data_IF_337893297527
#
_entry.id   IF_337893297527
#
_cell.length_a   1.000
_cell.length_b   1.000
_cell.length_c   1.000
_cell.angle_alpha   90.00
_cell.angle_beta   90.00
_cell.angle_gamma   90.00
#
_symmetry.space_group_name_H-M   'P 1'
#
loop_
_entity.id
_entity.type
_entity.pdbx_description
1 polymer ?
#
# COMPACT_ATOMS: atom_id res chain seq x y z
N UNK A 1 56.63 68.05 13.93
CA UNK A 1 55.98 66.22 14.68
C UNK A 1 55.52 65.46 15.28
N UNK A 2 53.97 64.61 14.92
CA UNK A 2 53.60 63.81 15.34
C UNK A 2 52.70 63.27 14.58
N UNK A 3 53.54 62.37 14.15
CA UNK A 3 52.91 60.99 13.03
C UNK A 3 51.72 60.02 14.43
N UNK A 4 50.49 59.99 13.67
CA UNK A 4 49.70 59.15 14.10
C UNK A 4 49.78 57.92 13.56
N UNK A 5 49.87 56.66 14.27
CA UNK A 5 49.94 55.25 12.78
C UNK A 5 48.75 54.85 13.67
N UNK A 6 48.45 54.03 12.38
CA UNK A 6 46.74 53.57 12.59
C UNK A 6 47.27 52.20 13.32
N UNK A 7 46.06 51.45 14.06
CA UNK A 7 46.46 50.15 14.49
C UNK A 7 45.49 49.47 13.74
N UNK A 8 46.37 48.27 12.91
CA UNK A 8 45.35 47.62 12.52
C UNK A 8 44.61 46.57 13.28
N UNK A 9 43.62 46.35 13.45
CA UNK A 9 42.96 45.11 14.14
C UNK A 9 43.23 43.77 13.24
N UNK A 10 43.97 43.24 13.68
CA UNK A 10 43.40 41.30 13.03
C UNK A 10 42.62 41.02 13.85
N UNK A 11 41.65 40.69 12.70
CA UNK A 11 40.43 39.70 13.52
C UNK A 11 40.77 38.22 13.38
N UNK A 12 41.31 37.30 13.93
CA UNK A 12 41.49 35.55 13.63
C UNK A 12 40.20 34.93 13.90
N UNK A 13 39.14 35.05 13.03
CA UNK A 13 38.18 33.80 12.70
C UNK A 13 39.05 32.44 12.53
N UNK A 14 38.83 31.95 13.69
CA UNK A 14 39.07 30.34 14.67
C UNK A 14 37.94 29.88 14.04
N UNK A 15 37.88 29.89 12.84
CA UNK A 15 37.16 28.89 11.88
C UNK A 15 37.08 27.62 12.39
N UNK A 16 36.41 26.88 13.58
CA UNK A 16 36.04 25.64 13.70
C UNK A 16 35.42 24.53 12.92
N UNK A 17 36.57 24.46 12.13
CA UNK A 17 36.18 23.18 11.51
C UNK A 17 35.61 22.01 11.86
N UNK A 18 34.53 21.54 11.78
CA UNK A 18 33.55 20.33 12.43
C UNK A 18 33.95 19.53 11.53
N UNK A 19 35.38 18.72 12.19
CA UNK A 19 35.56 17.59 11.42
C UNK A 19 35.13 16.20 12.28
N UNK A 20 34.12 16.11 11.88
CA UNK A 20 32.86 14.91 12.27
C UNK A 20 32.11 13.87 11.30
N UNK A 21 32.68 14.17 10.14
CA UNK A 21 32.52 13.19 9.10
C UNK A 21 32.52 11.96 9.38
N UNK A 22 31.82 11.41 10.78
CA UNK A 22 31.80 10.09 10.88
C UNK A 22 30.64 9.38 10.11
N UNK A 23 31.40 7.95 9.33
CA UNK A 23 30.45 7.21 8.41
C UNK A 23 29.08 7.91 8.58
N UNK A 24 28.41 8.75 7.53
CA UNK A 24 27.14 8.48 7.40
C UNK A 24 26.44 8.04 6.45
N UNK A 25 25.35 7.20 6.71
CA UNK A 25 25.07 6.41 6.08
C UNK A 25 23.89 6.63 5.24
N UNK A 26 23.31 7.59 5.64
CA UNK A 26 22.12 8.60 5.05
C UNK A 26 22.61 10.08 4.68
N UNK A 27 22.38 10.96 3.68
CA UNK A 27 22.12 11.86 3.10
C UNK A 27 20.64 12.10 3.02
N UNK A 28 20.10 13.81 3.55
CA UNK A 28 18.60 13.97 3.14
C UNK A 28 18.94 14.83 1.73
N UNK A 29 18.34 14.29 0.61
CA UNK A 29 18.29 14.89 -0.55
C UNK A 29 17.37 15.15 -1.00
N UNK A 30 15.66 15.32 -0.14
CA UNK A 30 14.39 14.99 -1.20
C UNK A 30 14.29 16.48 -1.82
N UNK A 31 14.43 17.72 -0.96
CA UNK A 31 14.66 18.57 -1.78
C UNK A 31 15.36 18.76 -3.11
N UNK A 32 15.91 18.48 -3.49
CA UNK A 32 17.06 18.20 -4.23
C UNK A 32 16.68 17.56 -5.39
N UNK A 33 15.76 15.91 -4.96
CA UNK A 33 15.07 15.12 -6.24
C UNK A 33 14.03 15.53 -6.14
N UNK A 34 13.02 16.64 -5.69
CA UNK A 34 11.83 17.03 -5.84
C UNK A 34 10.96 16.67 -5.21
N UNK A 35 11.33 15.89 -4.36
CA UNK A 35 10.07 15.85 -3.61
C UNK A 35 10.34 16.97 -1.99
N UNK A 36 9.34 17.82 -2.04
CA UNK A 36 8.95 18.65 -1.74
C UNK A 36 7.95 18.63 -0.55
N UNK A 37 7.50 17.62 -0.22
CA UNK A 37 6.19 17.57 0.81
C UNK A 37 6.25 18.10 1.79
N UNK A 38 5.28 18.91 2.67
CA UNK A 38 5.56 19.17 3.91
C UNK A 38 4.13 18.57 4.93
N UNK A 39 4.42 17.69 5.34
CA UNK A 39 3.78 17.21 6.38
C UNK A 39 2.93 18.06 7.32
N UNK A 40 1.14 18.52 7.60
CA UNK A 40 0.69 19.43 8.16
C UNK A 40 -0.44 18.81 9.01
N UNK A 41 0.33 18.03 10.54
CA UNK A 41 -0.98 17.98 11.47
C UNK A 41 -2.14 18.29 11.65
N UNK A 42 -1.78 19.58 11.67
CA UNK A 42 -3.14 20.31 12.24
C UNK A 42 -3.04 21.05 13.30
N UNK A 43 -1.67 21.04 14.23
CA UNK A 43 -1.98 21.58 15.60
C UNK A 43 -1.61 23.33 15.36
N UNK A 44 -2.54 23.61 15.74
CA UNK A 44 -1.85 25.23 15.56
C UNK A 44 -2.71 25.75 16.85
N UNK A 45 -3.35 25.59 18.05
CA UNK A 45 -3.52 26.23 19.17
C UNK A 45 -4.30 24.99 20.28
N UNK A 46 -5.27 24.41 19.97
CA UNK A 46 -5.42 23.63 20.57
C UNK A 46 -4.50 21.61 20.54
N UNK A 47 -4.27 20.59 21.56
CA UNK A 47 -3.82 19.72 21.26
C UNK A 47 -4.58 18.47 21.23
N UNK A 48 -4.98 18.13 19.78
CA UNK A 48 -5.98 16.82 19.67
C UNK A 48 -4.98 15.73 19.54
N UNK A 49 -5.26 14.97 20.23
CA UNK A 49 -4.81 13.39 19.85
C UNK A 49 -4.18 12.71 18.73
N UNK A 50 -5.24 13.13 17.76
CA UNK A 50 -4.70 12.59 16.30
C UNK A 50 -3.53 13.26 15.81
N UNK A 51 -3.25 15.14 15.98
CA UNK A 51 -2.22 16.05 16.23
C UNK A 51 -1.25 15.47 16.27
N UNK A 52 -0.64 14.36 17.00
CA UNK A 52 0.30 13.73 17.31
C UNK A 52 0.97 12.34 16.23
N UNK A 53 -0.25 12.09 15.36
CA UNK A 53 0.44 11.62 14.44
C UNK A 53 0.93 12.02 12.92
N UNK A 54 2.13 11.02 12.77
CA UNK A 54 2.05 11.49 11.50
C UNK A 54 1.48 10.86 10.36
N UNK A 55 1.60 11.16 9.11
CA UNK A 55 0.90 10.26 7.75
C UNK A 55 1.87 9.21 7.15
N UNK A 56 1.14 8.37 6.75
CA UNK A 56 1.91 7.22 6.32
C UNK A 56 2.35 7.31 4.97
N UNK A 57 3.23 6.53 4.37
CA UNK A 57 3.98 6.57 2.69
C UNK A 57 3.36 5.76 1.83
N UNK A 58 3.36 5.61 1.04
CA UNK A 58 3.77 4.23 0.28
C UNK A 58 4.40 4.29 -1.04
N UNK A 59 5.41 3.15 -1.26
CA UNK A 59 6.32 3.22 -2.90
C UNK A 59 5.34 1.69 -3.58
N UNK A 60 4.73 2.54 -4.85
CA UNK A 60 4.02 1.37 -5.77
C UNK A 60 4.28 2.00 -7.31
N UNK A 61 4.58 1.43 -8.38
CA UNK A 61 4.60 1.42 -9.65
C UNK A 61 2.74 1.96 -10.18
N UNK A 62 2.86 3.47 -10.48
CA UNK A 62 1.53 3.99 -10.33
C UNK A 62 1.38 3.84 -12.03
N UNK A 63 1.73 3.80 -13.08
CA UNK A 63 2.09 3.35 -14.61
C UNK A 63 2.45 2.50 -15.27
N UNK A 64 3.03 1.69 -14.34
CA UNK A 64 3.78 0.32 -15.02
C UNK A 64 5.21 0.10 -15.49
N UNK A 65 5.32 1.57 -15.84
CA UNK A 65 7.24 1.47 -15.99
C UNK A 65 8.27 1.18 -15.60
N UNK A 66 7.58 0.79 -14.17
CA UNK A 66 9.14 -0.35 -13.10
C UNK A 66 9.51 0.56 -11.78
N UNK A 67 9.42 1.65 -12.17
CA UNK A 67 9.90 2.83 -11.41
C UNK A 67 9.11 2.72 -10.41
N UNK A 68 9.64 2.96 -9.00
CA UNK A 68 8.69 3.45 -8.09
C UNK A 68 7.89 4.35 -7.95
N UNK A 69 7.05 4.88 -7.45
CA UNK A 69 6.55 6.38 -7.40
C UNK A 69 6.25 6.25 -5.56
N UNK A 70 5.90 7.35 -5.29
CA UNK A 70 5.49 8.21 -3.96
C UNK A 70 3.91 8.70 -4.01
N UNK A 71 3.55 7.70 -2.88
CA UNK A 71 2.16 8.52 -2.25
C UNK A 71 2.26 8.84 -1.10
N UNK A 72 2.31 10.28 -0.50
CA UNK A 72 2.20 10.68 0.61
C UNK A 72 1.02 11.18 1.45
N UNK A 73 0.46 10.62 2.58
CA UNK A 73 -0.56 10.97 3.03
C UNK A 73 -0.31 12.04 3.82
N UNK A 74 -1.34 13.30 3.72
CA UNK A 74 -1.55 14.41 4.47
C UNK A 74 -2.53 14.11 5.34
N UNK A 75 -2.27 14.80 6.51
CA UNK A 75 -3.60 15.47 7.69
C UNK A 75 -4.06 16.84 7.10
N UNK A 76 -4.33 17.41 8.29
CA UNK A 76 -4.97 18.61 8.14
C UNK A 76 -5.56 19.13 8.85
N UNK A 77 -6.44 19.93 9.62
CA UNK A 77 -7.08 20.73 10.66
C UNK A 77 -8.58 19.44 10.66
N UNK A 78 -8.58 19.13 12.31
CA UNK A 78 -9.67 18.62 12.86
C UNK A 78 -10.81 19.42 12.93
N UNK A 79 -10.60 21.05 13.16
CA UNK A 79 -11.41 22.08 13.35
C UNK A 79 -11.89 23.13 12.39
N UNK A 80 -11.60 23.13 11.19
CA UNK A 80 -11.21 23.54 10.33
C UNK A 80 -12.75 22.85 9.37
N UNK A 81 -12.66 23.40 7.83
CA UNK A 81 -13.69 22.85 6.87
C UNK A 81 -12.73 22.15 6.06
N UNK A 82 -13.58 21.01 5.37
CA UNK A 82 -12.73 20.21 5.06
C UNK A 82 -12.37 20.61 3.18
N UNK A 83 -12.67 21.87 2.79
CA UNK A 83 -12.26 22.00 1.51
C UNK A 83 -11.24 22.91 1.74
N UNK A 84 -11.03 23.34 2.80
CA UNK A 84 -9.66 23.93 3.30
C UNK A 84 -8.67 23.05 3.57
N UNK A 85 -8.48 21.59 4.03
CA UNK A 85 -7.60 20.66 4.36
C UNK A 85 -6.96 20.23 3.14
N UNK A 86 -5.56 20.72 3.38
CA UNK A 86 -4.39 20.00 2.28
C UNK A 86 -4.52 18.75 1.90
N UNK A 87 -4.28 18.03 0.92
CA UNK A 87 -4.38 16.92 0.41
C UNK A 87 -3.39 15.85 0.45
N UNK A 88 -3.13 14.95 0.28
CA UNK A 88 -1.96 13.77 -0.04
C UNK A 88 -1.16 14.26 -1.29
N UNK A 89 0.05 13.84 -1.52
CA UNK A 89 0.18 13.98 -2.49
C UNK A 89 0.95 12.64 -3.54
N UNK A 90 0.99 12.50 -4.80
CA UNK A 90 1.08 11.84 -5.65
C UNK A 90 2.66 12.46 -6.00
N UNK A 91 3.94 11.72 -5.95
CA UNK A 91 4.95 12.37 -6.73
C UNK A 91 5.38 10.84 -7.93
N UNK A 92 5.11 10.96 -9.22
CA UNK A 92 6.03 10.25 -10.24
C UNK A 92 7.56 9.93 -10.26
N UNK A 93 8.01 9.14 -10.03
CA UNK A 93 9.17 8.87 -10.24
C UNK A 93 9.81 8.81 -11.82
N UNK A 94 10.47 9.71 -12.23
CA UNK A 94 10.75 9.86 -13.53
C UNK A 94 12.22 8.97 -14.41
N UNK A 95 12.20 7.87 -13.66
CA UNK A 95 13.19 7.14 -13.40
C UNK A 95 15.07 7.97 -14.03
N UNK A 96 14.88 9.29 -13.80
CA UNK A 96 16.18 9.93 -13.69
C UNK A 96 16.98 10.28 -12.24
N UNK A 97 16.14 9.75 -11.06
CA UNK A 97 16.65 9.72 -9.76
C UNK A 97 15.77 10.60 -8.86
N UNK A 98 15.01 11.38 -10.02
CA UNK A 98 14.21 12.55 -9.56
C UNK A 98 12.36 12.39 -9.41
N UNK A 99 11.68 13.52 -8.56
CA UNK A 99 10.10 12.77 -8.73
C UNK A 99 9.76 14.02 -9.12
N UNK A 100 8.63 14.45 -10.02
CA UNK A 100 7.14 15.32 -9.73
C UNK A 100 6.28 15.22 -9.49
N UNK A 101 5.68 16.47 -8.76
CA UNK A 101 4.09 16.07 -7.92
C UNK A 101 3.48 16.22 -9.13
N UNK A 102 2.56 14.86 -8.94
CA UNK A 102 1.57 14.33 -10.58
C UNK A 102 0.58 14.80 -9.64
N UNK A 103 0.35 15.13 -8.48
CA UNK A 103 -1.49 14.77 -7.31
C UNK A 103 -2.26 15.67 -8.11
N UNK A 104 -2.13 17.22 -9.00
CA UNK A 104 -3.40 18.13 -9.56
C UNK A 104 -3.29 17.13 -10.74
N UNK A 105 -4.45 16.80 -10.88
CA UNK A 105 -5.58 16.03 -11.84
C UNK A 105 -5.55 14.59 -12.07
N UNK A 106 -4.66 14.15 -11.01
CA UNK A 106 -4.44 12.56 -11.00
C UNK A 106 -5.94 11.91 -10.41
N UNK A 107 -6.95 12.89 -9.73
CA UNK A 107 -7.56 12.28 -8.63
C UNK A 107 -7.27 11.72 -7.25
N UNK A 108 -5.52 11.74 -7.23
CA UNK A 108 -5.40 10.95 -5.74
C UNK A 108 -4.80 11.95 -4.73
N UNK A 109 -5.75 13.44 -4.72
CA UNK A 109 -5.54 14.05 -4.09
C UNK A 109 -6.84 13.68 -2.53
N UNK A 110 -7.08 12.84 -2.00
CA UNK A 110 -7.82 12.76 -0.92
C UNK A 110 -7.22 13.41 0.13
N UNK A 111 -8.37 14.44 0.68
CA UNK A 111 -8.60 15.67 1.81
C UNK A 111 -8.72 15.08 3.15
N UNK A 112 -9.00 13.92 3.48
CA UNK A 112 -9.71 13.46 4.73
C UNK A 112 -7.99 13.63 5.87
N UNK A 113 -8.66 13.71 6.52
CA UNK A 113 -7.88 13.62 8.08
C UNK A 113 -6.45 12.02 7.53
N UNK A 114 -5.77 11.94 7.11
CA UNK A 114 -4.95 11.27 6.58
C UNK A 114 -4.02 10.65 7.55
N UNK A 115 -3.85 9.26 8.00
CA UNK A 115 -3.48 8.32 8.79
C UNK A 115 -2.48 7.44 8.09
N UNK A 116 -2.63 6.78 7.40
CA UNK A 116 -1.81 5.60 6.66
C UNK A 116 -2.38 5.08 5.55
N UNK A 117 -1.54 4.42 4.80
CA UNK A 117 -1.88 4.34 3.65
C UNK A 117 -1.12 2.56 3.12
N UNK A 118 -2.65 1.64 2.26
CA UNK A 118 -1.92 0.46 1.71
C UNK A 118 -1.67 0.40 0.31
N UNK A 119 -0.59 -0.43 -0.44
CA UNK A 119 -0.74 -0.38 -1.64
C UNK A 119 -1.28 -1.93 -2.01
N UNK A 120 -1.93 -2.15 -3.16
CA UNK A 120 -2.28 -3.19 -4.07
C UNK A 120 -2.86 -3.42 -4.27
N UNK A 121 -2.82 -4.53 -5.53
CA UNK A 121 -4.00 -4.45 -6.89
C UNK A 121 -4.91 -5.28 -6.17
N UNK A 122 -6.13 -4.58 -5.76
CA UNK A 122 -7.18 -5.13 -5.51
C UNK A 122 -8.32 -6.10 -6.13
N UNK A 123 -8.72 -5.55 -7.37
CA UNK A 123 -9.33 -5.95 -8.13
C UNK A 123 -8.93 -6.48 -9.77
N UNK A 124 -7.49 -7.35 -9.47
CA UNK A 124 -6.57 -8.06 -10.36
C UNK A 124 -6.62 -7.32 -11.84
N UNK A 125 -6.36 -5.98 -11.64
CA UNK A 125 -6.39 -5.42 -13.43
C UNK A 125 -4.89 -5.14 -14.04
N UNK A 126 -4.17 -5.41 -12.40
CA UNK A 126 -2.56 -5.38 -12.79
C UNK A 126 -1.95 -3.75 -12.68
N UNK A 127 -2.76 -3.11 -12.13
CA UNK A 127 -2.45 -1.55 -11.55
C UNK A 127 -2.69 -1.59 -9.87
N UNK A 128 -1.79 -0.65 -9.55
CA UNK A 128 -1.75 -1.10 -7.95
C UNK A 128 -2.13 -0.17 -7.48
N UNK A 129 -3.25 -0.24 -6.89
CA UNK A 129 -4.61 0.23 -6.16
C UNK A 129 -4.22 1.36 -4.93
N UNK A 130 -4.59 2.53 -4.15
CA UNK A 130 -4.32 2.84 -2.85
C UNK A 130 -5.52 2.80 -1.85
N UNK A 131 -5.09 2.08 -0.91
CA UNK A 131 -6.20 2.14 0.47
C UNK A 131 -5.67 3.20 1.31
N UNK A 132 -6.54 4.59 1.45
CA UNK A 132 -6.15 5.55 2.84
C UNK A 132 -6.61 5.38 3.88
N UNK A 133 -6.53 4.86 5.56
CA UNK A 133 -6.96 5.18 6.07
C UNK A 133 -6.83 6.30 7.05
N UNK A 134 -7.78 7.04 7.32
CA UNK A 134 -8.45 8.32 7.45
C UNK A 134 -8.95 8.04 9.64
N UNK A 135 -8.91 9.72 9.70
CA UNK A 135 -10.04 9.84 10.71
C UNK A 135 -11.39 10.56 10.31
N UNK A 136 -12.34 9.61 10.35
CA UNK A 136 -13.35 9.70 9.24
C UNK A 136 -13.30 9.14 8.36
N UNK A 137 -13.90 9.37 6.98
CA UNK A 137 -13.84 8.64 5.83
C UNK A 137 -12.62 7.92 5.34
N UNK A 138 -12.63 6.54 5.51
CA UNK A 138 -11.64 5.99 4.42
C UNK A 138 -11.59 6.26 2.75
N UNK A 139 -10.40 6.10 2.00
CA UNK A 139 -10.89 6.51 0.97
C UNK A 139 -10.06 5.18 -0.26
N UNK A 140 -10.55 4.17 -0.83
CA UNK A 140 -10.33 3.41 -1.37
C UNK A 140 -9.99 4.13 -2.96
N UNK A 141 -9.03 4.54 -3.46
CA UNK A 141 -8.28 4.82 -4.91
C UNK A 141 -7.87 4.17 -5.88
N UNK A 142 -8.88 3.56 -6.75
CA UNK A 142 -8.30 2.82 -7.67
C UNK A 142 -7.89 3.02 -8.98
N UNK A 143 -6.56 2.41 -9.57
CA UNK A 143 -5.54 3.19 -10.12
C UNK A 143 -6.27 2.78 -11.54
N UNK A 144 -6.58 3.53 -12.48
CA UNK A 144 -6.43 3.79 -13.67
C UNK A 144 -5.54 3.09 -14.89
N UNK A 145 -4.40 2.60 -14.76
CA UNK A 145 -3.29 2.29 -15.03
C UNK A 145 -2.65 3.57 -15.55
N UNK A 146 -2.92 4.51 -16.21
CA UNK A 146 -2.25 6.06 -16.93
C UNK A 146 -1.90 6.81 -15.46
N UNK A 147 -1.82 6.66 -14.41
CA UNK A 147 -1.35 7.69 -13.28
C UNK A 147 -2.19 8.17 -12.78
N UNK A 148 -3.32 8.25 -13.31
CA UNK A 148 -5.15 8.60 -12.68
C UNK A 148 -5.56 7.76 -11.95
N UNK A 149 -6.37 8.01 -11.08
CA UNK A 149 -6.87 7.34 -9.69
C UNK A 149 -8.45 7.93 -9.86
N UNK A 150 -9.41 6.77 -9.19
CA UNK A 150 -11.20 6.73 -9.35
C UNK A 150 -11.58 6.25 -7.64
N UNK A 151 -11.89 7.01 -6.75
CA UNK A 151 -12.32 7.05 -5.70
C UNK A 151 -13.58 5.85 -5.41
N UNK A 152 -13.13 4.71 -5.50
CA UNK A 152 -13.96 3.54 -5.68
C UNK A 152 -14.46 3.40 -4.11
N UNK A 153 -14.81 3.48 -3.28
CA UNK A 153 -14.84 3.37 -1.34
C UNK A 153 -16.27 2.90 -1.36
N UNK A 154 -17.44 3.64 -1.64
CA UNK A 154 -18.80 3.58 -1.79
C UNK A 154 -18.77 2.00 -3.07
N UNK A 155 -18.66 1.81 -3.78
CA UNK A 155 -18.27 0.95 -4.62
C UNK A 155 -17.83 -0.47 -4.01
N UNK A 156 -17.03 -0.33 -3.31
CA UNK A 156 -16.39 -1.95 -3.12
C UNK A 156 -16.41 -1.77 -1.48
N UNK A 157 -17.22 -0.95 -0.49
CA UNK A 157 -17.63 -1.39 0.74
C UNK A 157 -16.75 -0.99 1.31
N UNK A 158 -15.38 0.10 1.17
CA UNK A 158 -14.48 -0.51 1.99
C UNK A 158 -14.39 1.24 3.17
N UNK A 159 -15.30 1.51 2.83
CA UNK A 159 -15.39 3.22 3.73
C UNK A 159 -15.97 2.69 4.49
N UNK A 160 -15.60 3.81 6.15
CA UNK A 160 -15.75 3.99 7.55
C UNK A 160 -15.44 4.85 7.72
N UNK A 161 -16.20 5.26 8.82
CA UNK A 161 -15.88 7.27 9.40
C UNK A 161 -15.64 7.03 10.78
N UNK A 162 -15.14 5.96 11.21
CA UNK A 162 -14.32 6.44 12.75
C UNK A 162 -12.59 6.43 12.93
N UNK A 163 -11.75 6.38 13.06
CA UNK A 163 -10.55 6.35 13.57
C UNK A 163 -9.83 4.92 13.40
N UNK A 164 -8.95 5.15 12.02
CA UNK A 164 -8.31 4.04 11.83
C UNK A 164 -6.87 4.92 11.48
N UNK A 165 -5.92 3.76 11.53
CA UNK A 165 -4.32 4.06 11.68
C UNK A 165 -3.27 3.01 10.97
N UNK A 166 -3.82 1.86 10.17
CA UNK A 166 -3.04 1.56 9.31
C UNK A 166 -3.68 0.23 8.75
N UNK A 167 -3.82 -0.03 7.94
CA UNK A 167 -4.27 -1.35 6.70
C UNK A 167 -2.99 -2.01 5.76
N UNK A 168 -3.40 -3.08 5.89
CA UNK A 168 -2.70 -4.17 4.75
C UNK A 168 -3.44 -5.42 4.16
N UNK A 169 -3.16 -5.15 2.72
CA UNK A 169 -4.15 -6.44 2.03
C UNK A 169 -2.38 -7.32 2.10
N UNK A 170 -3.45 -8.75 1.84
CA UNK A 170 -2.55 -9.92 1.80
C UNK A 170 -3.72 -11.00 1.77
N UNK A 171 -3.09 -11.95 0.56
CA UNK A 171 -4.06 -13.18 -0.12
C UNK A 171 -3.43 -14.53 1.42
N UNK A 172 -4.91 -14.77 1.51
CA UNK A 172 -5.53 -15.82 2.42
C UNK A 172 -5.96 -16.70 1.43
N UNK A 173 -5.15 -18.02 2.27
CA UNK A 173 -5.29 -19.70 1.47
C UNK A 173 -6.18 -19.92 2.64
N UNK A 174 -7.20 -20.16 2.44
CA UNK A 174 -8.36 -21.69 2.95
C UNK A 174 -7.43 -22.83 2.77
N UNK A 175 -7.17 -23.50 4.17
CA UNK A 175 -6.43 -24.72 4.47
C UNK A 175 -6.89 -25.79 3.62
N UNK A 176 -6.27 -26.50 3.28
CA UNK A 176 -6.19 -28.36 2.45
C UNK A 176 -7.77 -28.97 2.19
N UNK A 177 -9.31 -28.07 2.33
CA UNK A 177 -10.10 -28.65 2.55
C UNK A 177 -10.62 -28.92 1.09
N UNK A 178 -10.64 -29.87 0.45
CA UNK A 178 -10.96 -30.78 -1.10
C UNK A 178 -11.39 -29.62 -1.97
N UNK A 179 -11.01 -28.69 -3.03
CA UNK A 179 -11.17 -28.16 -4.19
C UNK A 179 -10.66 -26.48 -4.42
N UNK A 180 -10.85 -25.55 -3.23
CA UNK A 180 -9.92 -24.41 -3.57
C UNK A 180 -8.57 -24.57 -3.67
N UNK A 181 -7.51 -24.23 -4.52
CA UNK A 181 -6.24 -24.00 -4.78
C UNK A 181 -6.51 -22.51 -4.75
N UNK A 182 -7.53 -21.57 -4.76
CA UNK A 182 -7.76 -20.15 -4.82
C UNK A 182 -7.09 -19.41 -3.61
N UNK A 183 -6.11 -18.65 -3.91
CA UNK A 183 -6.43 -17.58 -2.27
C UNK A 183 -7.76 -15.98 -2.49
N UNK A 184 -7.72 -15.82 -1.29
CA UNK A 184 -8.63 -14.93 -1.13
C UNK A 184 -7.89 -13.50 -0.64
N UNK A 185 -7.83 -12.68 -1.54
CA UNK A 185 -7.81 -11.10 -1.11
C UNK A 185 -8.72 -10.42 -0.03
N UNK A 186 -7.41 -9.97 1.03
CA UNK A 186 -8.30 -9.78 2.29
C UNK A 186 -7.83 -8.48 1.99
N UNK A 187 -8.45 -7.37 2.97
CA UNK A 187 -7.64 -6.44 3.65
C UNK A 187 -7.92 -6.06 5.21
N UNK A 188 -7.44 -6.15 5.96
CA UNK A 188 -7.40 -5.99 7.22
C UNK A 188 -6.69 -4.47 7.67
N UNK A 189 -8.11 -4.39 8.44
CA UNK A 189 -7.64 -2.46 8.92
C UNK A 189 -7.69 -2.42 10.05
N UNK A 190 -6.63 -1.36 10.65
CA UNK A 190 -6.54 -1.27 12.10
C UNK A 190 -7.37 0.42 12.72
N UNK A 191 -8.12 0.36 13.49
CA UNK A 191 -8.74 1.18 14.09
C UNK A 191 -9.35 0.87 15.22
N UNK A 192 -10.24 1.60 16.46
CA UNK A 192 -11.14 1.08 16.87
C UNK A 192 -11.78 -0.17 17.39
N UNK A 193 -11.88 -0.58 16.12
CA UNK A 193 -12.11 -2.04 16.18
C UNK A 193 -11.28 -2.50 14.58
N UNK A 194 -10.91 -3.77 14.88
CA UNK A 194 -10.22 -4.51 13.48
C UNK A 194 -11.61 -4.65 12.61
N UNK A 195 -11.26 -4.62 11.27
CA UNK A 195 -11.80 -4.99 9.99
C UNK A 195 -11.28 -5.83 9.63
N UNK A 196 -11.32 -6.97 9.04
CA UNK A 196 -11.33 -7.74 7.72
C UNK A 196 -12.35 -8.03 6.92
N UNK A 197 -11.70 -7.11 5.48
CA UNK A 197 -12.60 -7.60 4.84
C UNK A 197 -11.90 -8.48 3.76
N UNK A 198 -12.93 -9.26 3.16
CA UNK A 198 -12.58 -10.36 1.67
C UNK A 198 -13.17 -9.69 0.25
N UNK A 199 -12.27 -9.48 -0.40
CA UNK A 199 -12.22 -9.27 -1.72
C UNK A 199 -13.69 -10.05 -2.08
N UNK A 200 -14.66 -9.68 -3.11
CA UNK A 200 -16.04 -10.63 -3.05
C UNK A 200 -16.02 -11.01 -4.59
N UNK A 201 -14.94 -10.36 -5.26
CA UNK A 201 -14.24 -10.64 -6.94
C UNK A 201 -13.06 -10.84 -7.11
N UNK A 202 -12.92 -12.29 -7.47
CA UNK A 202 -12.15 -13.30 -8.16
C UNK A 202 -12.62 -13.96 -9.63
N UNK A 203 -13.63 -13.60 -10.02
CA UNK A 203 -14.61 -14.62 -10.64
C UNK A 203 -15.51 -13.23 -12.06
N UNK A 204 -15.60 -11.73 -11.35
CA UNK A 204 -16.51 -10.83 -12.15
C UNK A 204 -16.04 -9.66 -12.63
N UNK A 205 -14.49 -9.89 -12.76
CA UNK A 205 -13.84 -8.54 -13.39
C UNK A 205 -13.55 -8.93 -14.89
N UNK A 206 -13.31 -9.83 -14.97
CA UNK A 206 -13.14 -10.56 -16.68
C UNK A 206 -13.82 -10.99 -17.41
N UNK A 207 -15.49 -9.60 -17.73
CA UNK A 207 -15.95 -10.20 -19.26
C UNK A 207 -14.56 -9.95 -20.03
N UNK A 208 -15.29 -11.40 -20.99
CA UNK A 208 -13.83 -11.68 -22.13
C UNK A 208 -14.36 -10.21 -23.15
N UNK A 209 -13.41 -9.07 -23.13
CA UNK A 209 -13.30 -8.24 -24.49
C UNK A 209 -12.07 -8.03 -23.76
N UNK A 210 -11.04 -8.55 -24.41
CA UNK A 210 -11.07 -8.96 -26.07
C UNK A 210 -9.72 -10.31 -26.13
N UNK A 211 -10.40 -10.93 -26.54
CA UNK A 211 -9.46 -12.21 -27.16
C UNK A 211 -9.68 -12.49 -28.62
N UNK A 212 -10.28 -11.60 -29.80
CA UNK A 212 -10.49 -11.63 -31.31
C UNK A 212 -9.48 -10.47 -31.29
N UNK A 213 -8.40 -10.77 -32.17
CA UNK A 213 -7.81 -10.19 -33.27
C UNK A 213 -5.82 -10.63 -32.56
N UNK A 214 -5.86 -11.47 -32.48
CA UNK A 214 -4.67 -11.85 -33.76
C UNK A 214 -4.90 -13.68 -34.28
N UNK A 215 -5.59 -14.56 -34.41
CA UNK A 215 -5.62 -15.50 -35.66
C UNK A 215 -6.28 -15.19 -36.51
N UNK A 216 -5.73 -14.28 -37.78
CA UNK A 216 -6.42 -15.06 -38.78
C UNK A 216 -4.84 -15.40 -39.97
N UNK A 217 -5.26 -16.76 -39.89
CA UNK A 217 -4.11 -18.04 -40.43
C UNK A 217 -3.22 -17.39 -41.92
N UNK A 218 -2.64 -17.83 -41.52
CA UNK A 218 -1.61 -17.98 -43.00
C UNK A 218 -1.54 -19.18 -43.55
N UNK A 219 -2.12 -20.12 -44.92
CA UNK A 219 -2.44 -21.16 -44.99
C UNK A 219 -0.72 -22.09 -45.22
N UNK A 220 -0.23 -22.93 -44.64
CA UNK A 220 0.32 -23.84 -44.59
C UNK A 220 0.61 -24.85 -45.86
N UNK A 221 1.48 -24.78 -46.34
CA UNK A 221 1.64 -25.16 -47.79
C UNK A 221 2.22 -27.09 -47.78
N UNK A 222 0.78 -27.60 -48.50
CA UNK A 222 1.02 -28.99 -48.28
C UNK A 222 1.92 -29.66 -49.34
N UNK A 223 3.01 -30.26 -49.13
CA UNK A 223 3.99 -31.13 -49.67
C UNK A 223 4.45 -32.52 -48.87
N UNK A 224 3.41 -33.58 -48.72
CA UNK A 224 3.93 -34.32 -50.11
C UNK A 224 4.98 -35.65 -49.28
N UNK A 225 4.16 -36.54 -49.56
CA UNK A 225 4.77 -37.75 -48.80
C UNK A 225 6.17 -38.70 -49.17
N UNK A 226 6.54 -39.72 -48.26
CA UNK A 226 7.22 -40.96 -48.49
C UNK A 226 6.94 -41.37 -47.33
N UNK A 227 6.66 -42.52 -47.79
CA UNK A 227 6.92 -44.02 -46.69
C UNK A 227 8.19 -44.22 -46.31
N UNK A 228 9.03 -44.75 -45.66
CA UNK A 228 9.61 -46.15 -45.19
C UNK A 228 9.57 -46.53 -43.54
N UNK A 229 9.60 -48.20 -44.06
CA UNK A 229 9.63 -48.85 -43.04
C UNK A 229 10.79 -49.05 -42.10
N UNK A 230 10.87 -50.01 -40.92
CA UNK A 230 11.71 -50.54 -40.41
C UNK A 230 12.17 -50.79 -38.78
N UNK A 231 11.04 -51.62 -38.30
CA UNK A 231 11.89 -52.73 -37.42
C UNK A 231 12.86 -52.52 -35.99
N UNK A 232 11.94 -52.76 -35.01
CA UNK A 232 12.34 -53.83 -34.08
C UNK A 232 13.73 -52.95 -32.35
N UNK A 233 13.13 -53.34 -31.49
CA UNK A 233 14.20 -54.35 -30.71
C UNK A 233 13.82 -53.60 -28.93
N UNK A 234 13.85 -54.37 -28.59
CA UNK A 234 14.26 -54.66 -26.70
C UNK A 234 14.89 -53.57 -25.87
N UNK A 235 14.34 -52.98 -24.66
CA UNK A 235 13.84 -53.99 -23.46
C UNK A 235 14.89 -53.16 -22.24
N UNK A 236 14.07 -53.48 -21.16
CA UNK A 236 14.59 -52.64 -19.79
C UNK A 236 13.68 -52.64 -18.91
N UNK A 237 13.70 -53.53 -17.94
CA UNK A 237 13.17 -53.77 -16.97
C UNK A 237 13.76 -53.34 -15.41
N UNK A 238 12.31 -52.35 -14.79
CA UNK A 238 12.90 -52.10 -13.64
C UNK A 238 11.85 -52.28 -12.44
N UNK A 239 12.01 -53.41 -11.95
CA UNK A 239 11.42 -54.05 -10.56
C UNK A 239 11.88 -52.59 -9.95
N UNK A 240 10.58 -52.17 -8.97
CA UNK A 240 11.04 -52.33 -7.47
C UNK A 240 9.52 -51.51 -6.59
N UNK A 241 9.20 -53.01 -5.78
CA UNK A 241 8.86 -52.14 -4.46
C UNK A 241 7.61 -51.68 -3.92
N UNK A 242 6.15 -52.41 -4.06
CA UNK A 242 5.31 -51.68 -2.64
C UNK A 242 5.77 -52.62 -1.52
N UNK A 243 5.30 -51.82 -0.10
CA UNK A 243 5.08 -52.63 0.96
C UNK A 243 4.85 -50.95 2.06
N UNK A 244 3.56 -51.04 2.67
CA UNK A 244 3.03 -51.60 3.20
C UNK A 244 3.79 -51.18 4.89
N UNK A 245 3.15 -51.14 6.15
CA UNK A 245 2.54 -50.83 7.02
C UNK A 245 3.23 -49.67 7.90
N UNK A 246 1.92 -49.34 8.83
CA UNK A 246 0.68 -49.11 9.75
C UNK A 246 1.54 -49.00 11.34
N UNK A 247 0.85 -48.45 12.04
CA UNK A 247 0.87 -48.59 13.64
C UNK A 247 1.32 -47.54 14.23
N UNK A 248 0.54 -46.54 14.95
CA UNK A 248 1.12 -46.00 16.28
C UNK A 248 0.05 -45.25 16.69
N UNK A 249 -1.14 -45.10 17.73
CA UNK A 249 -1.96 -45.33 18.23
C UNK A 249 -1.56 -45.18 19.72
N UNK A 250 -1.62 -43.20 20.50
CA UNK A 250 -1.70 -43.43 22.03
C UNK A 250 -2.39 -41.92 22.32
N UNK A 251 -3.20 -41.84 22.95
CA UNK A 251 -3.66 -41.04 23.73
C UNK A 251 -3.65 -40.01 24.82
N UNK A 252 -4.44 -39.38 25.21
CA UNK A 252 -4.67 -38.68 26.49
C UNK A 252 -4.07 -36.99 26.19
N UNK A 253 -4.35 -36.25 26.78
CA UNK A 253 -5.80 -35.83 27.81
C UNK A 253 -5.91 -34.48 28.14
N UNK A 254 -7.03 -33.86 27.77
CA UNK A 254 -8.09 -32.58 28.32
C UNK A 254 -7.18 -31.06 28.99
N UNK A 255 -7.88 -30.21 28.42
CA UNK A 255 -8.05 -28.93 30.18
C UNK A 255 -7.34 -28.28 28.82
N UNK A 256 -7.78 -26.70 28.53
CA UNK A 256 -8.51 -25.82 29.80
C UNK A 256 -9.28 -24.32 28.64
N UNK A 257 -10.24 -24.08 29.14
CA UNK A 257 -11.09 -23.27 28.38
C UNK A 257 -10.51 -21.66 29.09
N UNK A 258 -9.96 -20.25 28.60
CA UNK A 258 -9.92 -19.17 28.88
C UNK A 258 -11.27 -18.57 29.59
N UNK A 259 -11.22 -17.59 30.32
CA UNK A 259 -11.99 -17.17 31.50
C UNK A 259 -12.19 -15.94 30.35
N UNK A 260 -13.92 -15.84 30.61
CA UNK A 260 -14.56 -13.94 30.10
C UNK A 260 -14.14 -12.73 30.88
N UNK A 261 -14.04 -12.21 30.16
CA UNK A 261 -13.89 -10.66 30.80
C UNK A 261 -14.64 -9.84 30.78
N UNK A 262 -15.78 -9.47 31.48
CA UNK A 262 -16.80 -8.19 32.01
C UNK A 262 -16.62 -7.35 31.25
N UNK A 263 -17.21 -6.61 30.01
CA UNK A 263 -17.52 -5.70 30.00
C UNK A 263 -18.28 -4.27 30.69
N UNK A 264 -17.39 -3.49 31.04
CA UNK A 264 -18.62 -2.30 31.37
C UNK A 264 -18.41 -1.32 30.46
N UNK A 265 -19.62 -1.15 30.30
CA UNK A 265 -20.59 -0.13 30.01
C UNK A 265 -20.41 1.25 30.64
N UNK A 266 -19.89 2.50 30.08
CA UNK A 266 -20.18 3.49 30.26
C UNK A 266 -21.42 4.32 29.28
N UNK A 267 -22.11 4.42 29.72
CA UNK A 267 -23.49 5.25 28.56
C UNK A 267 -22.64 6.82 28.53
N UNK A 268 -22.40 7.29 27.66
CA UNK A 268 -22.31 8.41 27.25
C UNK A 268 -24.04 9.19 26.56
N UNK A 269 -24.67 9.64 27.50
CA UNK A 269 -25.76 10.72 27.17
C UNK A 269 -25.42 12.01 26.41
N UNK A 270 -25.52 12.62 25.12
CA UNK A 270 -25.22 14.10 24.68
C UNK A 270 -26.27 14.90 25.67
N UNK A 271 -26.55 15.79 26.41
CA UNK A 271 -26.97 16.66 26.69
C UNK A 271 -27.33 17.81 25.70
N UNK A 272 -28.88 17.57 25.08
CA UNK A 272 -29.59 18.41 24.49
C UNK A 272 -30.11 19.69 24.76
N UNK A 273 -29.04 21.02 24.91
CA UNK A 273 -29.81 22.15 25.02
C UNK A 273 -30.90 22.78 24.27
N UNK A 274 -32.20 22.93 24.15
CA UNK A 274 -32.78 23.78 23.71
C UNK A 274 -32.65 25.03 24.06
N UNK A 275 -33.03 25.90 22.55
CA UNK A 275 -32.62 27.33 22.94
C UNK A 275 -33.91 28.48 23.52
N UNK A 276 -33.41 28.97 24.82
CA UNK A 276 -34.40 30.02 25.42
C UNK A 276 -34.11 31.47 24.56
#
# INVERSE_FOLDING_TARGET
MSRLLPLVLVSIAVSCASTGDGERWFEEVAQERGLTFEHRSGHETEHYMPEAMGGGAALFDMDGDGDLDVYLVQSGSLIRAADEQPSNRLYRNRGDGHFEDVTEGSGADDRGYGMGVAAADYDLDGDVDLYVTNLGRNTLLRNEGDGTFTDRTEASGTGHSGWTTGAVFFELRPGRRRGSLRGELHLLVRGERERLLRARRRADLLRPAQLQRTRRGRPVPQRGGRHLHGRHGRGGDRSRLRQRSRRGQRRLRRGRAPRRVRRQRRQFEPALGQPG
#
